data_IF_677038261372
#
_entry.id   IF_677038261372
#
_cell.length_a   1.000
_cell.length_b   1.000
_cell.length_c   1.000
_cell.angle_alpha   90.00
_cell.angle_beta   90.00
_cell.angle_gamma   90.00
#
_symmetry.space_group_name_H-M   'P 1'
#
loop_
_entity.id
_entity.type
_entity.pdbx_description
1 polymer ?
#
# COMPACT_ATOMS: atom_id res chain seq x y z
N UNK A 1 -43.61 14.84 13.23
CA UNK A 1 -41.76 15.37 13.69
C UNK A 1 -40.95 14.27 13.95
N UNK A 2 -41.07 13.09 13.51
CA UNK A 2 -40.18 12.17 13.93
C UNK A 2 -39.10 11.40 12.38
N UNK A 3 -39.42 11.68 11.29
CA UNK A 3 -38.98 11.77 10.21
C UNK A 3 -37.81 12.44 9.89
N UNK A 4 -37.53 13.48 10.77
CA UNK A 4 -36.19 14.44 10.60
C UNK A 4 -34.82 14.01 11.11
N UNK A 5 -33.94 14.15 9.97
CA UNK A 5 -32.82 13.80 11.18
C UNK A 5 -31.72 14.69 11.75
N UNK A 6 -31.61 14.16 13.17
CA UNK A 6 -31.08 14.80 14.12
C UNK A 6 -29.79 15.48 13.70
N UNK A 7 -29.59 16.43 14.06
CA UNK A 7 -28.34 17.28 14.38
C UNK A 7 -27.25 16.59 14.41
N UNK A 8 -27.12 15.51 15.76
CA UNK A 8 -26.28 14.29 15.54
C UNK A 8 -25.86 13.23 14.62
N UNK A 9 -26.57 13.12 13.56
CA UNK A 9 -26.69 12.53 12.03
C UNK A 9 -25.99 13.19 10.93
N UNK A 10 -25.58 14.69 11.48
CA UNK A 10 -25.13 15.69 10.63
C UNK A 10 -23.56 15.94 11.09
N UNK A 11 -23.55 15.81 12.03
CA UNK A 11 -22.35 15.73 12.27
C UNK A 11 -21.74 14.67 12.86
N UNK A 12 -22.21 13.36 13.00
CA UNK A 12 -21.82 12.00 12.03
C UNK A 12 -20.84 11.98 10.29
N UNK A 13 -21.93 12.23 9.61
CA UNK A 13 -22.11 12.24 8.35
C UNK A 13 -20.33 13.32 8.27
N UNK A 14 -20.63 14.19 8.80
CA UNK A 14 -19.32 15.15 8.51
C UNK A 14 -18.53 14.65 8.43
N UNK A 15 -17.99 13.62 10.19
CA UNK A 15 -16.87 13.11 10.37
C UNK A 15 -16.62 11.65 9.80
N UNK A 16 -17.35 11.18 9.31
CA UNK A 16 -17.22 9.50 8.47
C UNK A 16 -17.47 9.74 6.87
N UNK A 17 -18.31 10.78 6.32
CA UNK A 17 -18.16 10.68 4.53
C UNK A 17 -18.50 10.01 4.11
N UNK A 18 -19.93 9.64 4.44
CA UNK A 18 -20.96 8.20 3.71
C UNK A 18 -20.73 8.77 2.43
N UNK A 19 -20.54 7.61 1.65
CA UNK A 19 -20.38 8.22 0.20
C UNK A 19 -21.30 6.84 -0.71
N UNK A 20 -21.79 5.78 0.19
CA UNK A 20 -22.71 4.55 -0.05
C UNK A 20 -23.76 4.62 0.74
N UNK A 21 -25.07 4.08 -0.05
CA UNK A 21 -26.62 4.28 1.15
C UNK A 21 -26.44 3.02 2.10
N UNK A 22 -25.07 2.23 1.89
CA UNK A 22 -24.63 1.13 3.24
C UNK A 22 -24.02 1.85 4.18
N UNK A 23 -22.89 2.47 3.90
CA UNK A 23 -22.10 3.61 5.11
C UNK A 23 -23.21 4.56 5.63
N UNK A 24 -23.96 4.89 5.11
CA UNK A 24 -25.53 6.07 5.28
C UNK A 24 -26.13 5.16 6.23
N UNK A 25 -26.27 3.77 6.26
CA UNK A 25 -26.90 3.36 7.50
C UNK A 25 -26.60 3.23 8.62
N UNK A 26 -24.84 3.12 8.90
CA UNK A 26 -24.01 3.05 10.25
C UNK A 26 -24.06 4.56 10.78
N UNK A 27 -24.14 5.35 10.10
CA UNK A 27 -24.24 7.03 10.70
C UNK A 27 -25.61 6.75 11.91
N UNK A 28 -24.94 7.71 12.90
CA UNK A 28 -25.72 7.65 13.95
C UNK A 28 -27.13 8.20 14.12
N UNK A 29 -28.21 7.58 14.12
CA UNK A 29 -29.57 8.06 14.01
C UNK A 29 -30.29 8.09 12.72
N UNK A 30 -29.62 7.52 11.92
CA UNK A 30 -29.73 6.73 9.97
C UNK A 30 -30.37 5.21 10.20
N UNK A 31 -30.68 4.90 10.34
CA UNK A 31 -31.41 3.33 10.29
C UNK A 31 -31.51 3.23 8.53
N UNK A 32 -31.60 1.91 8.09
CA UNK A 32 -31.84 1.35 7.06
C UNK A 32 -33.54 1.91 6.18
N UNK A 33 -34.18 2.26 7.20
CA UNK A 33 -35.31 2.98 6.43
C UNK A 33 -35.01 4.36 6.11
N UNK A 34 -34.63 5.12 7.00
CA UNK A 34 -33.73 6.57 6.66
C UNK A 34 -33.26 6.76 5.43
N UNK A 35 -31.89 6.10 5.51
CA UNK A 35 -31.11 5.71 4.67
C UNK A 35 -31.69 5.64 3.56
N UNK A 36 -32.11 4.68 2.79
CA UNK A 36 -33.25 4.59 1.51
C UNK A 36 -34.61 5.46 1.56
N UNK A 37 -34.97 6.10 2.36
CA UNK A 37 -35.73 7.24 2.00
C UNK A 37 -35.13 8.88 2.01
N UNK A 38 -34.26 8.83 2.34
CA UNK A 38 -33.78 10.29 2.48
C UNK A 38 -32.48 10.54 2.23
N UNK A 39 -31.31 9.03 2.46
CA UNK A 39 -29.60 8.97 2.09
C UNK A 39 -29.29 9.64 0.45
N UNK A 40 -29.77 9.51 -0.10
CA UNK A 40 -29.61 9.20 -1.58
C UNK A 40 -28.92 10.84 -2.16
N UNK A 41 -29.61 11.83 -1.78
CA UNK A 41 -29.31 13.53 -1.94
C UNK A 41 -27.56 13.90 -1.14
N UNK A 42 -27.81 13.06 0.25
CA UNK A 42 -26.69 13.20 1.09
C UNK A 42 -25.53 12.41 0.42
N UNK A 43 -25.69 11.30 0.65
CA UNK A 43 -24.95 10.39 -0.45
C UNK A 43 -24.09 11.01 -1.92
N UNK A 44 -24.75 11.57 -2.41
CA UNK A 44 -24.35 12.56 -4.15
C UNK A 44 -23.70 13.88 -3.62
N UNK A 45 -24.30 14.71 -2.62
CA UNK A 45 -23.23 15.76 -2.29
C UNK A 45 -22.14 15.12 -1.58
N UNK A 46 -21.80 14.32 -0.31
CA UNK A 46 -20.80 13.69 0.32
C UNK A 46 -19.85 13.59 -1.00
N UNK A 47 -19.88 12.57 -1.99
CA UNK A 47 -19.42 11.67 -2.46
C UNK A 47 -18.72 12.83 -3.52
N UNK A 48 -19.50 14.05 -4.21
CA UNK A 48 -18.90 15.04 -4.86
C UNK A 48 -17.46 15.81 -4.13
N UNK A 49 -18.17 16.22 -2.66
CA UNK A 49 -17.51 16.62 -1.90
C UNK A 49 -15.83 16.08 -1.66
N UNK A 50 -16.06 14.73 -1.26
CA UNK A 50 -14.83 14.07 -1.16
C UNK A 50 -13.73 14.17 -2.22
N UNK A 51 -14.57 13.70 -3.20
CA UNK A 51 -13.90 13.73 -4.93
C UNK A 51 -13.32 15.22 -5.08
N UNK A 52 -13.58 16.34 -4.76
CA UNK A 52 -13.27 17.55 -5.28
C UNK A 52 -12.66 17.94 -3.83
N UNK A 53 -12.27 17.50 -3.22
CA UNK A 53 -11.62 17.73 -2.07
C UNK A 53 -10.31 16.64 -1.71
N UNK A 54 -10.13 16.28 -2.16
CA UNK A 54 -9.64 14.63 -2.50
C UNK A 54 -9.63 13.94 -0.77
N UNK A 55 -10.23 14.22 -0.15
CA UNK A 55 -10.67 13.80 1.33
C UNK A 55 -10.09 12.09 1.42
N UNK A 56 -9.11 11.71 2.20
CA UNK A 56 -9.35 10.17 2.57
C UNK A 56 -9.66 10.39 3.53
N UNK A 57 -10.85 9.29 3.44
CA UNK A 57 -12.25 9.13 4.18
C UNK A 57 -11.53 8.11 5.48
N UNK A 58 -12.09 8.31 7.28
CA UNK A 58 -12.08 7.15 7.62
C UNK A 58 -12.23 5.90 7.71
N UNK A 59 -12.91 5.29 7.01
CA UNK A 59 -13.64 3.78 6.11
C UNK A 59 -12.73 4.00 5.13
N UNK A 60 -11.62 4.42 4.16
CA UNK A 60 -11.38 3.92 3.43
C UNK A 60 -9.69 3.17 4.14
N UNK A 61 -9.45 4.16 4.97
CA UNK A 61 -8.08 4.35 6.08
C UNK A 61 -8.29 2.70 6.68
N UNK A 62 -9.62 2.23 7.30
CA UNK A 62 -9.47 1.37 7.73
C UNK A 62 -9.89 -0.33 7.06
N UNK A 63 -10.34 -0.07 5.51
CA UNK A 63 -11.27 -0.80 5.02
C UNK A 63 -9.66 -1.93 4.28
N UNK A 64 -8.67 -0.71 3.82
CA UNK A 64 -7.26 -1.04 3.26
C UNK A 64 -6.72 -1.73 3.72
N UNK A 65 -6.35 -1.39 5.02
CA UNK A 65 -5.13 -1.50 5.96
C UNK A 65 -5.43 -2.91 6.67
N UNK A 66 -6.34 -3.50 6.83
CA UNK A 66 -6.50 -4.68 7.77
C UNK A 66 -6.83 -5.96 7.29
N UNK A 67 -7.75 -6.10 6.64
CA UNK A 67 -8.38 -7.23 5.76
C UNK A 67 -7.28 -7.84 4.08
N UNK A 68 -6.64 -6.57 3.58
CA UNK A 68 -5.71 -6.61 2.26
C UNK A 68 -4.42 -7.12 2.72
N UNK A 69 -3.74 -6.50 3.88
CA UNK A 69 -2.33 -6.50 4.37
C UNK A 69 -1.75 -7.87 4.90
N UNK A 70 -2.75 -8.64 4.80
CA UNK A 70 -2.43 -9.88 5.32
C UNK A 70 -2.48 -10.95 4.14
N UNK A 71 -3.65 -10.70 3.71
CA UNK A 71 -3.62 -11.27 2.40
C UNK A 71 -3.13 -10.87 1.34
N UNK A 72 -2.46 -9.98 1.31
CA UNK A 72 -1.42 -9.61 0.07
C UNK A 72 0.13 -10.14 0.81
N UNK A 73 0.09 -10.13 2.14
CA UNK A 73 1.93 -10.51 2.38
C UNK A 73 1.89 -12.43 1.84
N UNK A 74 0.94 -12.45 2.11
CA UNK A 74 0.44 -14.09 1.82
C UNK A 74 0.87 -14.45 0.42
N UNK A 75 -0.05 -13.85 -0.22
CA UNK A 75 -0.03 -13.92 -2.01
C UNK A 75 1.38 -13.44 -2.69
N UNK A 76 2.11 -12.32 -2.12
CA UNK A 76 3.14 -11.99 -2.34
C UNK A 76 4.41 -13.23 -2.13
N UNK A 77 4.46 -13.64 -1.29
CA UNK A 77 5.15 -14.58 -0.54
C UNK A 77 5.55 -15.82 -1.27
N UNK A 78 3.69 -16.39 -1.67
CA UNK A 78 3.66 -17.62 -2.54
C UNK A 78 3.97 -17.36 -4.00
N UNK A 79 3.80 -15.71 -4.82
CA UNK A 79 4.30 -15.65 -5.68
C UNK A 79 6.08 -15.29 -5.76
N UNK A 80 6.59 -14.91 -5.24
CA UNK A 80 8.07 -14.84 -5.03
C UNK A 80 8.32 -16.54 -5.33
N UNK A 81 8.07 -17.27 -4.27
CA UNK A 81 8.07 -18.81 -3.95
C UNK A 81 7.82 -19.21 -5.47
N UNK A 82 6.95 -19.14 -6.04
CA UNK A 82 6.64 -19.69 -7.62
C UNK A 82 8.00 -18.65 -8.46
N UNK A 83 8.54 -18.03 -8.28
CA UNK A 83 9.16 -16.92 -9.28
C UNK A 83 8.21 -16.19 -10.51
N UNK A 84 7.51 -15.65 -10.00
CA UNK A 84 6.74 -15.04 -10.58
C UNK A 84 7.05 -13.81 -10.71
N UNK A 85 6.94 -12.95 -12.18
CA UNK A 85 7.34 -11.28 -12.47
C UNK A 85 6.70 -10.68 -11.48
N UNK A 86 7.28 -9.46 -10.97
CA UNK A 86 7.37 -8.65 -10.41
C UNK A 86 5.90 -8.03 -10.74
N UNK A 87 5.52 -7.31 -12.14
CA UNK A 87 4.86 -6.87 -12.82
C UNK A 87 3.11 -7.46 -12.74
N UNK A 88 3.37 -8.63 -12.75
CA UNK A 88 2.78 -9.44 -12.97
C UNK A 88 1.70 -10.10 -10.99
N UNK A 89 2.52 -10.03 -10.58
CA UNK A 89 2.32 -9.76 -8.58
C UNK A 89 1.73 -8.23 -8.69
N UNK A 90 1.75 -7.25 -9.06
CA UNK A 90 1.76 -5.75 -8.56
C UNK A 90 -0.05 -5.97 -9.73
N UNK A 91 0.18 -6.73 -10.68
CA UNK A 91 -1.45 -6.39 -11.55
C UNK A 91 -2.60 -7.60 -10.94
N UNK A 92 -1.95 -8.55 -10.21
CA UNK A 92 -2.90 -9.70 -9.57
C UNK A 92 -3.37 -8.97 -8.13
N UNK A 93 -2.64 -7.76 -7.70
CA UNK A 93 -3.66 -7.50 -6.98
C UNK A 93 -3.55 -5.77 -6.94
N UNK A 94 -3.54 -5.17 -8.45
CA UNK A 94 -4.14 -4.29 -8.58
C UNK A 94 -3.43 -2.92 -7.90
N UNK A 95 -2.32 -3.05 -7.75
CA UNK A 95 -0.84 -2.38 -7.20
C UNK A 95 0.13 -2.04 -8.17
N UNK A 96 0.56 -0.50 -8.20
CA UNK A 96 1.57 -0.67 -9.01
C UNK A 96 3.38 -1.23 -8.60
N UNK A 97 4.11 -1.09 -9.59
CA UNK A 97 5.56 -1.44 -8.87
C UNK A 97 5.94 -1.10 -7.48
N UNK A 98 5.91 0.57 -7.49
CA UNK A 98 6.60 1.28 -6.13
C UNK A 98 5.23 0.63 -4.89
N UNK A 99 4.43 0.35 -5.29
CA UNK A 99 3.29 -0.28 -3.93
C UNK A 99 3.71 -1.36 -3.60
N UNK A 100 3.86 -2.86 -5.11
CA UNK A 100 4.76 -3.82 -4.88
C UNK A 100 5.96 -4.07 -4.05
N UNK A 101 6.82 -2.93 -4.48
CA UNK A 101 8.01 -2.93 -3.89
C UNK A 101 8.01 -2.99 -2.59
N UNK A 102 7.14 -1.91 -2.12
CA UNK A 102 7.19 -1.22 -1.00
C UNK A 102 6.48 -2.19 0.66
N UNK A 103 5.79 -3.25 -0.50
CA UNK A 103 5.27 -4.44 0.68
C UNK A 103 6.38 -5.75 0.59
N UNK A 104 6.83 -5.70 -0.47
CA UNK A 104 8.19 -6.85 -0.33
C UNK A 104 9.19 -6.42 0.47
N UNK A 105 9.27 -4.84 0.82
CA UNK A 105 10.57 -4.59 1.41
C UNK A 105 10.21 -4.49 2.60
N UNK A 106 8.08 -4.35 3.26
CA UNK A 106 7.82 -4.31 4.16
C UNK A 106 7.76 -6.10 5.31
N UNK A 107 7.58 -6.69 4.19
CA UNK A 107 7.61 -8.24 4.74
C UNK A 107 9.23 -8.85 4.57
N UNK A 108 9.69 -8.07 3.90
CA UNK A 108 11.72 -8.37 4.60
C UNK A 108 12.29 -8.06 6.14
N UNK A 109 11.70 -6.41 5.97
CA UNK A 109 11.48 -6.15 7.34
C UNK A 109 11.16 -6.97 8.85
N UNK A 110 10.17 -7.37 8.20
CA UNK A 110 9.39 -8.29 9.62
C UNK A 110 9.84 -9.54 9.80
N UNK A 111 11.14 -9.72 8.87
CA UNK A 111 11.87 -10.87 9.30
C UNK A 111 11.59 -11.81 8.21
N UNK A 112 10.87 -12.02 7.11
CA UNK A 112 10.51 -13.41 6.10
C UNK A 112 11.29 -13.03 5.38
N UNK A 113 12.00 -14.24 5.06
CA UNK A 113 13.08 -14.24 3.35
C UNK A 113 12.51 -14.35 2.09
N UNK A 114 12.92 -13.45 1.60
CA UNK A 114 12.11 -13.43 0.14
C UNK A 114 13.51 -14.17 -0.72
N UNK A 115 12.95 -14.77 -1.76
CA UNK A 115 13.99 -15.07 -2.91
C UNK A 115 13.97 -14.84 -4.00
N UNK A 116 14.19 -12.96 -3.98
CA UNK A 116 13.96 -12.33 -4.83
C UNK A 116 15.43 -12.08 -6.32
N UNK A 117 16.06 -13.00 -5.89
CA UNK A 117 17.02 -12.95 -6.53
C UNK A 117 16.86 -13.18 -8.11
N UNK A 118 15.82 -13.96 -8.31
CA UNK A 118 16.06 -14.41 -9.63
C UNK A 118 15.42 -13.36 -10.81
N UNK A 119 14.38 -12.06 -9.87
CA UNK A 119 14.12 -11.45 -10.40
C UNK A 119 14.99 -9.89 -10.89
N UNK A 120 15.91 -9.86 -9.68
CA UNK A 120 17.19 -9.04 -9.73
C UNK A 120 18.48 -9.09 -10.47
N UNK A 121 18.43 -10.30 -10.82
CA UNK A 121 19.00 -10.97 -11.80
C UNK A 121 18.55 -10.90 -13.83
N UNK A 122 16.80 -10.86 -13.61
CA UNK A 122 16.97 -10.62 -14.85
C UNK A 122 16.54 -8.99 -15.50
N UNK A 123 16.30 -8.10 -14.36
CA UNK A 123 16.16 -6.79 -14.99
C UNK A 123 17.27 -5.96 -14.25
N UNK A 124 18.09 -6.29 -13.43
CA UNK A 124 19.44 -5.68 -13.17
C UNK A 124 21.16 -5.73 -13.75
N UNK A 125 21.62 -5.41 -14.51
CA UNK A 125 23.26 -5.87 -15.28
C UNK A 125 23.68 -6.35 -13.79
N UNK A 126 24.32 -7.60 -14.02
CA UNK A 126 25.01 -8.61 -13.26
C UNK A 126 26.32 -8.07 -12.61
N UNK A 127 26.92 -6.40 -13.08
CA UNK A 127 27.73 -6.19 -12.61
C UNK A 127 27.50 -5.14 -11.48
N UNK A 128 26.24 -4.15 -12.12
CA UNK A 128 25.44 -2.92 -11.41
C UNK A 128 25.21 -3.81 -10.11
N UNK A 129 24.52 -5.44 -10.50
CA UNK A 129 23.82 -6.04 -9.18
C UNK A 129 24.80 -6.23 -7.55
N UNK A 130 25.73 -6.70 -8.56
CA UNK A 130 27.02 -6.58 -7.37
C UNK A 130 27.89 -5.46 -7.02
N UNK A 131 27.97 -4.32 -7.81
CA UNK A 131 28.44 -3.72 -7.10
C UNK A 131 27.53 -2.73 -6.19
N UNK A 132 26.07 -3.20 -6.32
CA UNK A 132 25.34 -2.32 -4.59
C UNK A 132 25.23 -3.24 -3.79
N UNK A 133 25.34 -4.82 -4.15
CA UNK A 133 25.41 -5.57 -3.24
C UNK A 133 26.62 -5.65 -2.73
N UNK A 134 27.87 -5.34 -3.19
CA UNK A 134 29.27 -4.93 -2.42
C UNK A 134 29.17 -3.69 -1.23
N UNK A 135 28.31 -2.79 -2.18
CA UNK A 135 28.44 -1.12 -1.14
C UNK A 135 27.78 -1.79 0.27
N UNK A 136 26.50 -2.73 0.40
CA UNK A 136 25.64 -2.78 1.49
C UNK A 136 26.37 -3.71 2.12
N UNK A 137 27.40 -4.72 1.67
CA UNK A 137 27.71 -5.81 2.87
C UNK A 137 29.35 -4.86 2.97
N UNK A 138 29.87 -4.20 2.73
CA UNK A 138 31.08 -3.63 2.51
C UNK A 138 30.95 -1.92 3.47
N UNK A 139 30.85 -1.22 2.48
CA UNK A 139 30.67 -0.35 2.44
C UNK A 139 29.95 0.79 3.63
N UNK A 140 28.60 -0.09 3.67
CA UNK A 140 27.12 0.77 4.13
C UNK A 140 27.57 1.13 5.59
N UNK A 141 27.65 2.25 6.13
CA UNK A 141 27.25 2.24 7.33
C UNK A 141 25.73 1.71 8.58
N UNK A 142 25.12 2.26 6.95
CA UNK A 142 23.34 1.80 7.33
C UNK A 142 22.58 1.00 6.63
N UNK A 143 21.87 0.88 6.47
CA UNK A 143 20.60 0.72 4.91
C UNK A 143 19.85 1.68 4.55
N UNK A 144 20.16 2.59 4.84
CA UNK A 144 19.53 3.99 4.58
C UNK A 144 19.77 3.53 2.52
N UNK A 145 18.44 4.03 1.83
CA UNK A 145 18.39 4.10 0.70
C UNK A 145 18.88 5.91 0.35
N UNK A 146 18.61 6.62 1.05
CA UNK A 146 18.66 7.88 0.66
C UNK A 146 20.47 8.27 0.82
N UNK A 147 21.11 7.56 1.73
CA UNK A 147 23.05 8.03 1.79
C UNK A 147 23.18 6.39 0.51
N UNK A 148 22.51 5.63 0.14
CA UNK A 148 23.15 4.49 -0.80
C UNK A 148 22.87 4.98 -2.28
N UNK A 149 21.77 6.26 -2.01
CA UNK A 149 21.68 6.61 -3.40
C UNK A 149 22.60 7.83 -3.95
N UNK A 150 23.22 8.81 -2.79
CA UNK A 150 23.95 9.73 -2.29
C UNK A 150 25.39 9.14 -2.91
N UNK A 151 25.89 7.69 -2.34
CA UNK A 151 27.23 7.12 -2.20
C UNK A 151 27.67 7.04 -3.76
N UNK A 152 26.40 5.70 -4.35
CA UNK A 152 26.54 5.34 -5.34
C UNK A 152 27.00 6.36 -6.66
N UNK A 153 25.98 6.95 -6.60
CA UNK A 153 26.08 8.30 -7.58
C UNK A 153 24.79 7.58 -8.68
N UNK A 154 25.50 8.72 -9.74
CA UNK A 154 24.11 8.94 -11.06
C UNK A 154 24.22 7.60 -11.91
N UNK A 155 24.97 6.30 -11.86
CA UNK A 155 25.13 5.41 -12.63
C UNK A 155 24.16 4.36 -12.45
N UNK A 156 23.68 4.37 -11.16
CA UNK A 156 22.55 3.76 -10.29
C UNK A 156 21.41 4.81 -9.67
N UNK A 157 19.99 3.62 -10.74
CA UNK A 157 18.40 4.27 -10.56
C UNK A 157 18.35 3.58 -8.88
N UNK A 158 17.04 4.43 -8.11
CA UNK A 158 17.12 4.00 -6.83
C UNK A 158 16.36 2.96 -7.01
N UNK A 159 15.36 2.44 -7.85
CA UNK A 159 14.63 1.34 -8.17
C UNK A 159 15.94 -0.41 -8.14
N UNK A 160 16.89 0.30 -8.74
CA UNK A 160 18.27 -0.55 -8.80
C UNK A 160 18.85 -1.45 -7.80
N UNK A 161 18.59 0.11 -7.06
CA UNK A 161 19.30 0.40 -5.21
C UNK A 161 18.44 -0.74 -4.33
N UNK A 162 17.29 -0.67 -4.70
CA UNK A 162 16.22 -0.90 -3.95
C UNK A 162 16.28 -2.28 -3.86
N UNK A 163 15.98 -2.66 -5.13
CA UNK A 163 16.17 -3.98 -5.37
C UNK A 163 17.25 -4.73 -5.02
N UNK A 164 18.47 -4.26 -5.30
CA UNK A 164 19.67 -5.02 -4.60
C UNK A 164 19.28 -5.08 -3.02
N UNK A 165 18.96 -3.88 -2.50
CA UNK A 165 19.31 -3.45 -1.35
C UNK A 165 18.47 -4.64 -0.77
N UNK A 166 17.13 -4.89 -1.01
CA UNK A 166 15.70 -5.88 -0.62
C UNK A 166 16.62 -6.94 -0.37
N UNK A 167 17.02 -7.54 -1.51
CA UNK A 167 17.80 -8.62 -1.91
C UNK A 167 19.10 -9.27 -0.37
N UNK A 168 19.73 -8.27 -0.67
CA UNK A 168 20.61 -7.97 0.60
C UNK A 168 19.95 -8.50 2.27
N UNK A 169 19.25 -7.33 2.34
CA UNK A 169 18.55 -7.47 3.99
C UNK A 169 17.65 -8.96 3.70
N UNK A 170 17.07 -9.54 2.72
CA UNK A 170 16.43 -10.88 3.06
C UNK A 170 17.61 -11.98 2.96
N UNK A 171 18.75 -11.80 2.47
CA UNK A 171 19.69 -12.55 2.70
C UNK A 171 20.68 -12.74 3.69
N UNK A 172 20.89 -11.49 3.98
CA UNK A 172 21.63 -11.05 5.19
C UNK A 172 20.58 -10.90 6.64
N UNK A 173 19.68 -10.81 7.14
CA UNK A 173 18.73 -11.20 7.43
C UNK A 173 18.13 -12.34 8.35
N UNK A 174 18.76 -12.31 9.64
CA UNK A 174 18.82 -13.24 10.75
C UNK A 174 17.04 -12.97 11.55
#
# INVERSE_FOLDING_TARGET
LHDALPISSLEDMSIQYPVTLEEMQNITGVGVGKAKKFGKPFVELIKKYVDEKDIVRPQDMVVKSVVNKSGNKVFIIQSIDRQMDFEDIAKARDMDFEELLGEIEAIIHSGTKLNIGYYVNEVIDEEKAEEIYLYFKEDAESDSLEEAVKELGPDFTEEEIRLVRARFMSEMGN
#
